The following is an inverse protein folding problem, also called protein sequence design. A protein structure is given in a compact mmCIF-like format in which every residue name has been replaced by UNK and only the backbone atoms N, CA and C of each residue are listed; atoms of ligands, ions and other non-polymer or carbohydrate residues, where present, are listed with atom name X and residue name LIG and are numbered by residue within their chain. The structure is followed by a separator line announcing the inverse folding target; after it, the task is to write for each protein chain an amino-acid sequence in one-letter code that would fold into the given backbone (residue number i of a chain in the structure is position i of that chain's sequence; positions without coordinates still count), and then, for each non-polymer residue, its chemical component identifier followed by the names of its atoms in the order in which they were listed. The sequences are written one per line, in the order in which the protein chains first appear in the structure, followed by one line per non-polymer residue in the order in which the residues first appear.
data_IF_109501578487
#
_entry.id   IF_109501578487
#
_cell.length_a   1.000
_cell.length_b   1.000
_cell.length_c   1.000
_cell.angle_alpha   90.00
_cell.angle_beta   90.00
_cell.angle_gamma   90.00
#
_symmetry.space_group_name_H-M   'P 1'
#
loop_
_entity.id
_entity.type
_entity.pdbx_description
1 polymer ?
#
# COMPACT_ATOMS: atom_id res chain seq x y z
N UNK A 1 -27.86 27.37 6.31
CA UNK A 1 -26.86 26.80 5.42
C UNK A 1 -26.60 27.67 4.37
N UNK A 2 -27.65 27.64 3.31
CA UNK A 2 -27.28 27.96 1.96
C UNK A 2 -27.00 29.59 2.11
N UNK A 3 -27.83 30.33 3.03
CA UNK A 3 -27.53 31.47 3.47
C UNK A 3 -26.04 31.63 3.72
N UNK A 4 -25.47 31.13 4.58
CA UNK A 4 -24.20 30.96 5.20
C UNK A 4 -23.16 30.85 4.05
N UNK A 5 -23.56 29.63 3.13
CA UNK A 5 -22.71 29.67 1.80
C UNK A 5 -22.92 30.45 0.52
N UNK A 6 -23.59 31.68 0.99
CA UNK A 6 -23.61 32.53 0.27
C UNK A 6 -24.54 31.61 -1.36
N UNK A 7 -25.13 30.88 -1.34
CA UNK A 7 -26.00 30.36 -2.49
C UNK A 7 -27.50 30.30 -2.26
N UNK A 8 -27.69 31.41 -1.32
CA UNK A 8 -29.03 31.13 -1.20
C UNK A 8 -29.94 32.34 -2.11
N UNK A 9 -30.91 31.40 -3.41
CA UNK A 9 -31.05 32.70 -3.87
C UNK A 9 -32.91 31.54 -4.12
N UNK A 10 -33.47 32.68 -5.15
CA UNK A 10 -35.48 32.17 -5.91
C UNK A 10 -34.87 30.94 -6.81
N UNK A 11 -35.17 30.32 -6.77
CA UNK A 11 -34.95 28.56 -7.39
C UNK A 11 -36.34 29.28 -9.00
N UNK A 12 -36.32 29.69 -9.93
CA UNK A 12 -36.95 29.60 -11.00
C UNK A 12 -37.10 28.40 -12.02
N UNK A 13 -36.07 27.82 -12.27
CA UNK A 13 -35.41 26.89 -13.60
C UNK A 13 -34.91 25.56 -12.56
N UNK A 14 -34.25 24.83 -13.29
CA UNK A 14 -34.08 23.48 -13.38
C UNK A 14 -32.34 24.09 -12.69
N UNK A 15 -31.72 24.80 -13.90
CA UNK A 15 -30.72 25.28 -13.82
C UNK A 15 -30.33 26.32 -12.47
N UNK A 16 -31.13 26.77 -11.71
CA UNK A 16 -31.19 27.62 -11.00
C UNK A 16 -30.76 26.39 -9.67
N UNK A 17 -31.19 25.27 -9.62
CA UNK A 17 -31.28 24.49 -8.84
C UNK A 17 -29.69 23.91 -8.68
N UNK A 18 -28.99 23.24 -9.82
CA UNK A 18 -27.64 23.04 -10.15
C UNK A 18 -26.94 24.28 -10.13
N UNK A 19 -26.90 25.78 -10.12
CA UNK A 19 -26.49 27.05 -9.51
C UNK A 19 -26.25 26.57 -7.54
N UNK A 20 -27.41 26.16 -7.32
CA UNK A 20 -27.17 26.26 -5.75
C UNK A 20 -26.41 25.19 -5.25
N UNK A 21 -26.57 23.79 -6.27
CA UNK A 21 -25.89 22.81 -5.96
C UNK A 21 -24.01 23.00 -5.92
N UNK A 22 -23.82 23.47 -7.14
CA UNK A 22 -22.40 24.12 -7.18
C UNK A 22 -22.27 24.97 -6.59
N UNK A 23 -22.71 25.92 -5.85
CA UNK A 23 -22.28 27.18 -5.17
C UNK A 23 -22.12 26.42 -3.76
N UNK A 24 -22.61 25.16 -3.10
CA UNK A 24 -23.19 24.97 -1.93
C UNK A 24 -21.75 23.83 -1.74
N UNK A 25 -21.24 23.37 -3.07
CA UNK A 25 -20.45 22.34 -2.52
C UNK A 25 -19.04 22.96 -2.95
N UNK A 26 -18.86 24.19 -3.90
CA UNK A 26 -17.75 25.11 -3.83
C UNK A 26 -17.75 25.40 -2.39
N UNK A 27 -18.89 25.80 -1.18
CA UNK A 27 -18.31 26.35 -0.25
C UNK A 27 -18.02 25.53 0.97
N UNK A 28 -19.11 24.05 1.01
CA UNK A 28 -18.85 22.92 1.49
C UNK A 28 -16.99 22.59 1.67
N UNK A 29 -16.59 22.20 0.51
CA UNK A 29 -15.19 21.69 0.62
C UNK A 29 -14.24 22.73 0.18
N UNK A 30 -14.81 23.65 -0.31
CA UNK A 30 -13.30 24.93 -0.57
C UNK A 30 -13.36 25.88 0.34
N UNK A 31 -14.40 26.78 0.07
CA UNK A 31 -14.63 27.76 0.95
C UNK A 31 -14.59 28.26 2.58
N UNK A 32 -15.43 27.54 3.03
CA UNK A 32 -15.24 27.08 4.42
C UNK A 32 -13.90 26.72 5.25
N UNK A 33 -13.21 25.85 4.22
CA UNK A 33 -11.48 25.68 4.73
C UNK A 33 -10.89 26.10 3.89
N UNK A 34 -10.62 27.19 3.78
CA UNK A 34 -10.14 27.95 2.83
C UNK A 34 -8.43 28.78 3.27
N UNK A 35 -9.07 29.00 5.01
CA UNK A 35 -7.33 28.75 6.14
C UNK A 35 -6.70 27.91 6.38
N UNK A 36 -7.28 26.57 6.48
CA UNK A 36 -6.77 25.35 5.84
C UNK A 36 -6.03 25.12 5.05
N UNK A 37 -6.34 25.45 3.93
CA UNK A 37 -5.73 25.23 2.53
C UNK A 37 -4.65 25.92 2.50
N UNK A 38 -4.43 27.48 2.68
CA UNK A 38 -3.40 28.01 2.58
C UNK A 38 -2.90 27.74 3.50
N UNK A 39 -3.46 27.88 5.31
CA UNK A 39 -2.25 27.42 5.93
C UNK A 39 -1.01 25.98 5.43
N UNK A 40 -1.39 24.64 4.58
CA UNK A 40 -1.28 23.44 4.07
C UNK A 40 -0.42 23.95 2.97
N UNK A 41 -0.43 25.04 2.27
CA UNK A 41 0.15 25.55 1.06
C UNK A 41 1.26 26.02 1.65
N UNK A 42 1.02 26.93 2.58
CA UNK A 42 2.31 27.66 3.39
C UNK A 42 3.22 26.82 3.49
N UNK A 43 2.88 25.41 3.98
CA UNK A 43 3.61 24.29 5.00
C UNK A 43 4.10 23.84 3.62
N UNK A 44 3.46 23.01 2.58
CA UNK A 44 4.64 22.63 1.65
C UNK A 44 5.28 23.71 0.83
N UNK A 45 4.77 25.25 0.92
CA UNK A 45 6.07 26.26 0.26
C UNK A 45 7.35 26.02 1.18
N UNK A 46 7.34 25.82 2.04
CA UNK A 46 8.54 26.10 3.59
C UNK A 46 9.59 25.21 2.83
N UNK A 47 9.45 24.61 2.04
CA UNK A 47 10.66 23.22 1.37
C UNK A 47 10.23 23.34 -0.23
N UNK A 48 10.14 24.85 -0.65
CA UNK A 48 9.76 25.17 -1.92
C UNK A 48 8.78 24.00 -2.56
N UNK A 49 8.11 23.51 -2.26
CA UNK A 49 7.68 22.11 -2.85
C UNK A 49 6.03 22.25 -3.54
N UNK A 50 5.52 22.83 -2.74
CA UNK A 50 4.61 24.03 -3.20
C UNK A 50 4.45 24.61 -4.73
N UNK A 51 5.83 25.43 -4.94
CA UNK A 51 5.99 26.39 -5.92
C UNK A 51 6.34 25.24 -7.26
N UNK A 52 7.23 23.92 -6.88
CA UNK A 52 7.45 22.93 -7.97
C UNK A 52 6.30 22.27 -8.20
N UNK A 53 4.88 22.06 -7.14
CA UNK A 53 3.66 21.30 -7.61
C UNK A 53 3.20 22.32 -8.50
N UNK A 54 3.00 23.45 -8.72
CA UNK A 54 2.29 24.88 -9.64
C UNK A 54 3.04 24.62 -11.14
N UNK A 55 4.44 24.49 -11.14
CA UNK A 55 5.10 24.93 -12.16
C UNK A 55 5.14 23.37 -12.58
N UNK A 56 5.13 22.14 -12.57
CA UNK A 56 5.11 21.09 -12.43
C UNK A 56 4.21 19.88 -12.53
N UNK A 57 2.85 20.56 -12.54
CA UNK A 57 1.44 19.29 -12.35
C UNK A 57 1.96 18.05 -12.55
N UNK A 58 2.02 18.04 -13.78
CA UNK A 58 2.14 16.30 -14.55
C UNK A 58 2.85 15.65 -14.11
N UNK A 59 4.05 16.24 -14.13
CA UNK A 59 5.11 15.40 -12.76
C UNK A 59 4.71 14.75 -11.52
N UNK A 60 4.21 15.58 -10.70
CA UNK A 60 3.43 15.35 -9.24
C UNK A 60 2.21 14.54 -9.63
N UNK A 61 1.33 14.34 -10.67
CA UNK A 61 -0.11 13.97 -10.78
C UNK A 61 0.23 12.01 -10.62
N UNK A 62 1.04 11.34 -10.38
CA UNK A 62 1.27 9.94 -10.22
C UNK A 62 1.56 10.10 -8.39
N UNK A 63 1.74 10.76 -8.09
CA UNK A 63 2.02 11.00 -6.71
C UNK A 63 1.60 11.90 -5.69
N UNK A 64 0.87 12.73 -6.33
CA UNK A 64 0.09 13.51 -5.36
C UNK A 64 -2.16 13.00 -5.94
N UNK A 65 -2.63 12.12 -6.69
CA UNK A 65 -3.29 11.75 -7.30
C UNK A 65 -3.27 10.21 -6.82
N UNK A 66 -4.53 9.40 -6.04
CA UNK A 66 -4.48 8.11 -5.98
C UNK A 66 -4.82 7.70 -7.15
N UNK A 67 -3.95 6.42 -7.79
CA UNK A 67 -4.39 5.30 -8.63
C UNK A 67 -4.27 3.73 -8.07
N UNK A 68 -5.93 3.50 -8.10
CA UNK A 68 -5.79 2.07 -8.21
C UNK A 68 -5.28 0.96 -9.03
N UNK A 69 -3.91 0.78 -8.82
CA UNK A 69 -3.15 -0.33 -9.80
C UNK A 69 -3.00 -1.47 -9.00
N UNK A 70 -3.44 -2.40 -10.06
CA UNK A 70 -3.41 -3.70 -9.05
C UNK A 70 -2.16 -4.64 -9.08
N UNK A 71 -1.89 -5.07 -7.86
CA UNK A 71 -0.16 -5.04 -7.70
C UNK A 71 -0.19 -6.41 -8.02
N UNK A 72 0.64 -6.86 -8.81
CA UNK A 72 1.55 -8.25 -9.72
C UNK A 72 2.12 -8.50 -8.63
N UNK A 73 2.58 -10.29 -9.14
CA UNK A 73 3.01 -10.98 -8.40
C UNK A 73 4.66 -11.12 -8.48
N UNK A 74 4.86 -10.24 -9.69
CA UNK A 74 6.83 -10.14 -10.31
C UNK A 74 6.83 -8.78 -9.85
N UNK A 75 6.02 -7.92 -9.33
CA UNK A 75 5.98 -6.40 -8.77
C UNK A 75 6.28 -6.77 -6.76
N UNK A 76 6.09 -7.79 -6.72
CA UNK A 76 6.23 -8.35 -4.81
C UNK A 76 6.98 -9.13 -5.01
N UNK A 77 7.66 -9.97 -5.81
CA UNK A 77 8.64 -11.19 -6.24
C UNK A 77 10.02 -9.50 -6.21
N UNK A 78 10.33 -9.05 -7.34
CA UNK A 78 11.28 -7.81 -7.35
C UNK A 78 11.56 -6.96 -6.50
N UNK A 79 10.65 -6.64 -5.47
CA UNK A 79 10.53 -6.09 -3.98
C UNK A 79 11.34 -6.40 -2.85
N UNK A 80 11.24 -7.84 -2.62
CA UNK A 80 12.14 -8.35 -1.81
C UNK A 80 13.11 -9.45 -1.86
N UNK A 81 14.00 -9.04 -1.61
CA UNK A 81 15.45 -9.34 -1.77
C UNK A 81 15.67 -11.01 -0.69
N UNK A 82 15.93 -11.99 -1.24
CA UNK A 82 16.11 -13.07 -0.34
C UNK A 82 17.32 -13.14 0.30
N UNK A 83 17.67 -13.18 1.39
CA UNK A 83 18.42 -13.22 1.91
C UNK A 83 18.91 -15.21 2.22
N UNK A 84 19.86 -15.44 1.55
CA UNK A 84 20.53 -16.81 1.61
C UNK A 84 21.28 -17.46 2.27
N UNK A 85 21.55 -18.31 2.65
CA UNK A 85 22.67 -18.91 3.11
C UNK A 85 24.16 -19.15 2.13
N UNK A 86 25.28 -19.35 2.52
CA UNK A 86 26.48 -19.25 1.58
C UNK A 86 26.10 -21.42 0.62
N UNK A 87 26.56 -20.51 -0.63
CA UNK A 87 26.39 -21.65 -1.26
C UNK A 87 26.89 -23.05 -0.98
N UNK A 88 26.60 -24.00 -1.03
CA UNK A 88 27.05 -25.58 -0.20
C UNK A 88 26.63 -26.20 0.88
N UNK A 89 26.09 -24.65 1.13
CA UNK A 89 25.40 -25.86 3.13
C UNK A 89 24.49 -26.20 2.78
N UNK A 90 23.94 -27.24 3.54
CA UNK A 90 22.64 -27.76 3.91
C UNK A 90 21.54 -27.01 3.64
N UNK A 91 21.72 -25.96 4.54
CA UNK A 91 20.32 -24.95 4.60
C UNK A 91 20.34 -24.36 3.28
N UNK A 92 21.07 -24.25 2.05
CA UNK A 92 21.26 -23.51 0.99
C UNK A 92 20.49 -24.19 0.15
N UNK A 93 20.07 -25.65 0.31
CA UNK A 93 18.93 -26.60 -0.79
C UNK A 93 17.66 -26.03 -0.43
N UNK A 94 17.58 -26.30 1.04
CA UNK A 94 16.12 -26.03 1.83
C UNK A 94 15.84 -24.98 1.70
N UNK A 95 16.10 -23.43 1.39
CA UNK A 95 16.23 -22.40 1.57
C UNK A 95 15.72 -22.03 -0.10
N UNK A 96 16.63 -22.93 -1.21
CA UNK A 96 16.53 -22.47 -2.41
C UNK A 96 14.78 -22.64 -3.11
N UNK A 97 14.64 -24.05 -2.51
CA UNK A 97 12.96 -24.89 -2.26
C UNK A 97 12.11 -23.84 -1.88
N UNK A 98 12.25 -23.39 -0.80
CA UNK A 98 11.43 -22.55 -0.26
C UNK A 98 11.29 -21.57 -0.74
N UNK A 99 12.24 -20.76 -1.39
CA UNK A 99 11.89 -19.37 -2.64
C UNK A 99 11.13 -20.16 -3.46
N UNK A 100 11.28 -20.80 -4.00
CA UNK A 100 10.65 -21.71 -4.97
C UNK A 100 9.14 -21.68 -4.42
N UNK A 101 8.72 -22.05 -3.66
CA UNK A 101 7.09 -22.03 -3.17
C UNK A 101 6.86 -20.54 -2.92
N UNK A 102 7.57 -19.66 -2.52
CA UNK A 102 6.94 -18.53 -2.28
C UNK A 102 6.83 -17.51 -3.50
N UNK A 103 7.71 -17.97 -5.00
CA UNK A 103 7.14 -17.64 -6.20
C UNK A 103 6.08 -17.71 -6.38
N UNK A 104 5.67 -19.53 -6.26
CA UNK A 104 4.25 -19.88 -6.68
C UNK A 104 3.35 -19.76 -5.91
N UNK A 105 3.78 -19.40 -4.31
CA UNK A 105 2.65 -18.56 -3.65
C UNK A 105 2.23 -17.22 -4.01
N UNK A 106 3.12 -16.73 -4.60
CA UNK A 106 2.61 -15.31 -4.89
C UNK A 106 1.82 -15.10 -6.19
N UNK A 107 1.98 -16.07 -7.60
CA UNK A 107 1.00 -16.58 -8.11
C UNK A 107 -0.40 -17.25 -7.61
N UNK A 108 -0.33 -17.93 -6.79
CA UNK A 108 -1.37 -18.56 -6.71
C UNK A 108 -2.49 -17.73 -5.70
N UNK A 109 -1.86 -16.82 -5.03
CA UNK A 109 -2.91 -15.45 -3.99
C UNK A 109 -3.54 -14.73 -5.67
N UNK A 110 -2.88 -14.09 -6.47
CA UNK A 110 -3.03 -13.38 -7.55
C UNK A 110 -4.29 -14.53 -8.20
N UNK A 111 -4.04 -15.88 -8.72
CA UNK A 111 -4.90 -16.26 -9.35
C UNK A 111 -6.00 -16.98 -8.61
N UNK A 112 -5.63 -17.52 -7.35
CA UNK A 112 -6.63 -18.13 -6.66
C UNK A 112 -7.30 -17.36 -5.51
N UNK A 113 -8.69 -17.92 -5.16
CA UNK A 113 -9.69 -17.07 -4.28
C UNK A 113 -9.37 -17.78 -2.51
N UNK A 114 -7.99 -17.79 -2.30
CA UNK A 114 -7.93 -18.28 -1.41
C UNK A 114 -8.26 -16.90 -0.15
N UNK A 115 -8.36 -15.82 -0.64
CA UNK A 115 -9.34 -15.07 0.17
C UNK A 115 -8.18 -13.67 1.12
N UNK A 116 -6.79 -14.55 0.45
CA UNK A 116 -6.29 -13.27 0.48
C UNK A 116 -5.58 -12.38 -1.28
N UNK A 117 -5.08 -11.30 -0.79
CA UNK A 117 -4.93 -10.61 -1.60
C UNK A 117 -3.28 -10.23 -1.88
N UNK A 118 -2.44 -9.99 -2.97
CA UNK A 118 -1.16 -9.27 -2.99
C UNK A 118 -0.85 -7.90 -1.95
N UNK A 119 -1.86 -7.67 -1.58
CA UNK A 119 -1.94 -6.24 -0.65
C UNK A 119 -1.86 -6.86 1.18
N UNK A 120 -2.48 -7.70 1.15
CA UNK A 120 -2.56 -8.46 2.67
C UNK A 120 -0.94 -9.20 2.61
N UNK A 121 -0.23 -9.80 1.72
CA UNK A 121 0.78 -9.79 1.78
C UNK A 121 2.16 -9.01 1.93
N UNK A 122 1.73 -8.00 1.26
CA UNK A 122 2.31 -6.62 1.41
C UNK A 122 2.11 -5.69 2.43
N UNK A 123 0.81 -5.68 3.27
CA UNK A 123 0.59 -5.03 4.65
C UNK A 123 1.13 -6.01 5.56
N UNK A 124 1.07 -7.65 5.39
CA UNK A 124 1.94 -8.27 6.50
C UNK A 124 3.26 -8.08 6.59
N UNK A 125 4.23 -8.12 5.83
CA UNK A 125 5.35 -8.15 5.40
C UNK A 125 5.79 -6.44 5.94
N UNK A 126 5.25 -5.33 5.49
CA UNK A 126 5.81 -4.10 5.64
C UNK A 126 4.68 -2.86 5.90
N UNK A 127 3.70 -3.40 6.64
CA UNK A 127 2.78 -2.68 7.66
C UNK A 127 2.30 -1.67 6.07
N UNK A 128 2.30 -2.15 4.85
CA UNK A 128 1.50 -0.73 4.15
C UNK A 128 0.48 -2.04 2.97
N UNK A 129 -0.63 -1.25 2.21
CA UNK A 129 -1.19 -2.12 1.69
C UNK A 129 -0.84 -1.47 -0.20
N UNK A 130 0.14 -0.38 0.07
CA UNK A 130 0.79 -0.20 -1.39
C UNK A 130 1.92 0.41 -1.19
N UNK A 131 2.69 0.02 -2.34
CA UNK A 131 4.24 0.30 -2.19
C UNK A 131 4.27 1.75 -2.56
N UNK A 132 4.85 2.67 -2.09
CA UNK A 132 4.86 3.72 -1.59
C UNK A 132 5.43 4.19 -2.90
N UNK A 133 5.75 5.28 -3.50
CA UNK A 133 6.23 5.96 -4.75
C UNK A 133 7.38 6.26 -4.14
N UNK A 134 7.82 6.40 -3.05
CA UNK A 134 9.28 7.03 -2.17
C UNK A 134 9.41 5.11 -2.05
N UNK A 135 10.50 4.49 -2.15
CA UNK A 135 11.03 3.26 -2.23
C UNK A 135 10.93 2.85 -0.82
N UNK A 136 10.85 1.72 -0.92
CA UNK A 136 10.70 1.00 0.50
C UNK A 136 12.21 0.88 1.27
N UNK A 137 12.66 1.37 2.89
CA UNK A 137 14.05 1.78 2.69
C UNK A 137 13.96 1.11 4.52
N UNK A 138 14.65 0.25 5.08
CA UNK A 138 15.77 -0.53 3.82
C UNK A 138 14.35 -1.36 3.12
N UNK A 139 15.33 -2.10 1.83
CA UNK A 139 14.47 -2.72 0.87
C UNK A 139 13.90 -3.96 1.44
N UNK A 140 12.75 -4.56 1.47
CA UNK A 140 12.50 -5.46 1.90
C UNK A 140 13.13 -7.11 1.55
N UNK A 141 12.89 -7.73 2.85
CA UNK A 141 13.62 -9.16 2.68
C UNK A 141 13.23 -10.18 2.76
N UNK A 142 13.33 -11.19 2.35
CA UNK A 142 13.03 -12.58 2.45
C UNK A 142 14.07 -13.27 3.46
N UNK A 143 13.67 -13.75 4.43
CA UNK A 143 15.15 -15.18 5.40
C UNK A 143 14.20 -15.87 5.80
N UNK A 144 14.99 -17.17 6.15
CA UNK A 144 14.06 -18.51 6.32
C UNK A 144 14.73 -19.18 7.56
N UNK A 145 13.37 -19.71 8.17
CA UNK A 145 13.20 -20.09 9.94
C UNK A 145 12.84 -21.46 9.51
N UNK A 146 13.60 -22.49 10.55
CA UNK A 146 13.29 -23.64 10.58
C UNK A 146 12.48 -24.25 12.13
N UNK A 147 12.20 -23.21 12.95
CA UNK A 147 11.62 -23.16 14.41
C UNK A 147 10.18 -23.14 14.35
N UNK A 148 9.62 -22.01 13.17
CA UNK A 148 8.23 -21.85 13.73
C UNK A 148 7.55 -22.66 11.93
N UNK A 149 6.31 -22.80 12.67
CA UNK A 149 5.41 -22.78 11.11
C UNK A 149 5.24 -22.45 10.68
N UNK A 150 4.65 -21.09 10.93
CA UNK A 150 4.15 -19.83 10.31
C UNK A 150 4.85 -18.40 9.85
N UNK A 151 4.71 -18.19 9.06
CA UNK A 151 5.81 -16.76 8.26
C UNK A 151 5.76 -15.88 9.65
N UNK A 152 6.94 -14.93 9.75
CA UNK A 152 7.01 -14.03 10.60
C UNK A 152 7.27 -12.87 9.69
N UNK A 153 7.08 -11.57 10.38
CA UNK A 153 7.22 -10.49 9.65
C UNK A 153 7.60 -9.51 10.79
N UNK A 154 8.86 -8.68 10.26
CA UNK A 154 9.37 -7.55 11.01
C UNK A 154 8.91 -5.98 10.44
N UNK A 155 8.05 -5.53 10.50
CA UNK A 155 7.82 -4.76 9.47
C UNK A 155 8.53 -3.39 9.98
N UNK A 156 9.32 -3.22 11.19
CA UNK A 156 10.55 -2.11 11.12
C UNK A 156 11.76 -2.03 10.61
N UNK A 157 11.95 -3.70 10.22
CA UNK A 157 13.06 -3.93 9.42
C UNK A 157 12.44 -4.53 8.08
N UNK A 158 11.23 -4.05 7.51
CA UNK A 158 10.91 -4.76 6.38
C UNK A 158 10.96 -6.32 5.93
N UNK A 159 10.95 -7.00 6.81
CA UNK A 159 11.69 -8.27 6.88
C UNK A 159 11.10 -9.40 7.21
N UNK A 160 10.47 -10.26 6.21
CA UNK A 160 9.98 -11.65 6.41
C UNK A 160 10.30 -12.77 6.48
N UNK A 161 10.38 -13.25 7.79
CA UNK A 161 10.79 -15.21 8.06
C UNK A 161 9.44 -15.96 6.86
N UNK A 162 10.53 -16.87 6.11
CA UNK A 162 9.23 -18.00 5.44
C UNK A 162 9.90 -19.42 6.02
N UNK A 163 8.82 -19.81 6.84
CA UNK A 163 8.99 -21.34 6.87
C UNK A 163 9.27 -22.02 6.40
N UNK A 164 10.99 -22.74 6.73
CA UNK A 164 10.86 -24.25 6.26
C UNK A 164 10.34 -25.51 6.29
N UNK A 165 9.34 -26.14 5.43
CA UNK A 165 8.22 -26.29 5.63
C UNK A 165 8.38 -27.69 4.36
N UNK A 166 8.22 -29.17 4.18
CA UNK A 166 8.52 -30.49 3.50
C UNK A 166 7.74 -29.99 2.27
N UNK A 167 6.64 -29.49 1.91
CA UNK A 167 6.00 -29.48 0.62
C UNK A 167 4.97 -27.77 0.67
N UNK A 168 4.52 -27.27 -0.83
CA UNK A 168 4.56 -26.65 -0.72
C UNK A 168 2.65 -25.97 -0.63
N UNK A 169 2.06 -27.38 -0.55
CA UNK A 169 0.60 -27.53 0.16
C UNK A 169 0.78 -27.01 1.69
N UNK A 170 2.06 -27.86 2.46
CA UNK A 170 2.27 -27.46 3.87
C UNK A 170 2.35 -26.01 4.23
N UNK A 171 3.29 -25.35 3.33
CA UNK A 171 3.35 -23.78 3.18
C UNK A 171 2.79 -23.11 2.97
N UNK A 172 1.81 -22.63 1.73
CA UNK A 172 0.83 -22.44 1.78
C UNK A 172 -0.14 -22.20 3.00
N UNK A 173 -0.47 -23.12 3.02
CA UNK A 173 -1.84 -23.40 4.05
C UNK A 173 -0.66 -22.73 5.65
N UNK A 174 0.53 -22.63 5.49
CA UNK A 174 0.85 -21.95 6.90
C UNK A 174 1.06 -20.17 6.77
N UNK A 175 1.10 -20.03 5.21
CA UNK A 175 1.19 -18.58 5.17
C UNK A 175 0.21 -18.24 5.01
N UNK A 176 -1.28 -18.64 4.42
CA UNK A 176 -2.28 -17.96 4.44
C UNK A 176 -3.14 -18.22 5.92
N UNK A 177 -2.72 -19.08 6.69
CA UNK A 177 -3.21 -18.98 8.19
C UNK A 177 -2.17 -17.75 8.86
N UNK A 178 -0.83 -17.56 8.68
CA UNK A 178 -0.32 -16.80 9.66
C UNK A 178 -0.09 -15.32 9.00
N UNK A 179 -0.84 -15.13 7.62
CA UNK A 179 -1.05 -13.74 6.80
C UNK A 179 -2.63 -13.54 7.56
N UNK A 180 -3.62 -14.37 7.61
CA UNK A 180 -5.24 -14.10 8.06
C UNK A 180 -5.02 -13.76 9.45
N UNK A 181 -4.04 -14.48 9.90
CA UNK A 181 -4.02 -14.07 11.68
C UNK A 181 -3.21 -13.00 12.39
N UNK A 182 -2.78 -12.43 11.48
CA UNK A 182 -1.64 -11.26 12.27
C UNK A 182 -2.99 -9.99 11.70
N UNK A 183 -4.08 -9.77 12.46
CA UNK A 183 -4.69 -8.18 12.30
C UNK A 183 -3.85 -7.35 13.19
N UNK A 184 -3.44 -6.46 12.62
CA UNK A 184 -3.07 -5.37 13.46
C UNK A 184 -1.25 -4.74 13.74
N UNK A 185 -1.03 -5.10 12.76
CA UNK A 185 0.36 -4.47 12.07
C UNK A 185 0.39 -3.57 11.13
N UNK A 186 0.73 -2.29 11.50
CA UNK A 186 0.68 -1.21 10.58
C UNK A 186 -0.53 -0.13 10.75
N UNK A 187 -1.60 -0.26 11.52
CA UNK A 187 -2.74 0.44 11.86
C UNK A 187 -2.13 1.36 12.60
N UNK A 188 -1.27 2.50 12.47
CA UNK A 188 -0.92 3.43 13.55
C UNK A 188 -1.72 4.60 12.64
#
# INVERSE_FOLDING_TARGET
MLQTAGCYRCLRTLEDKEQVVDGYIQWYFTYRNHVSFQRFKDGLATLNFFNALEQHPSLFLPYMVYSAEDLKAETLEALFRPQMSPTGSSNRQEEERVLGYWLDYLIAVKEEGSGLSLQDVLMFATGLKEIPAAKLIPQPQVTFQKHSRFPEANVCSNTMKLPILPSYEMFEEAMNYGIKNSPGFGLL
#
